data_IF_880568251512
#
_entry.id   IF_880568251512
#
_cell.length_a   1.000
_cell.length_b   1.000
_cell.length_c   1.000
_cell.angle_alpha   90.00
_cell.angle_beta   90.00
_cell.angle_gamma   90.00
#
_symmetry.space_group_name_H-M   'P 1'
#
loop_
_entity.id
_entity.type
_entity.pdbx_description
1 polymer ?
#
# COMPACT_ATOMS: atom_id res chain seq x y z
N UNK A 1 83.25 32.68 191.54
CA UNK A 1 82.05 33.56 192.91
C UNK A 1 82.30 32.08 193.46
N UNK A 2 82.03 31.78 194.99
CA UNK A 2 83.26 32.55 196.03
C UNK A 2 83.50 32.28 197.17
N UNK A 3 84.30 32.25 198.00
CA UNK A 3 85.63 32.92 199.27
C UNK A 3 85.89 31.39 199.66
N UNK A 4 87.16 31.05 200.26
CA UNK A 4 87.52 31.36 201.20
C UNK A 4 87.36 30.82 202.71
N UNK A 5 87.85 31.05 203.75
CA UNK A 5 90.18 29.97 204.17
C UNK A 5 89.71 30.04 205.64
N UNK A 6 90.43 29.29 206.12
CA UNK A 6 90.76 29.02 208.01
C UNK A 6 91.46 27.97 208.25
N UNK A 7 92.57 27.53 208.01
CA UNK A 7 94.11 27.54 208.99
C UNK A 7 93.36 27.35 210.46
N UNK A 8 94.46 26.56 211.19
CA UNK A 8 94.79 26.05 212.51
C UNK A 8 96.19 26.21 212.41
N UNK A 9 97.00 27.08 213.30
CA UNK A 9 98.02 26.72 213.64
C UNK A 9 98.18 27.08 215.03
N UNK A 10 99.35 26.07 215.39
CA UNK A 10 99.55 26.07 217.27
C UNK A 10 101.51 26.85 216.83
N UNK A 11 101.47 27.91 218.11
CA UNK A 11 102.84 28.16 218.48
C UNK A 11 103.14 28.07 219.65
N UNK A 12 104.70 27.08 219.48
CA UNK A 12 105.71 26.73 220.66
C UNK A 12 105.69 28.28 220.64
N UNK A 13 105.80 28.70 222.26
CA UNK A 13 107.62 29.73 222.97
C UNK A 13 106.81 29.85 224.46
N UNK A 14 108.17 29.06 224.75
CA UNK A 14 109.12 29.45 225.33
C UNK A 14 108.60 30.05 227.23
N UNK A 15 109.64 29.63 227.74
CA UNK A 15 110.13 30.05 229.50
C UNK A 15 109.44 30.65 230.70
N UNK A 16 109.69 30.34 231.77
CA UNK A 16 110.25 31.16 232.72
C UNK A 16 110.07 29.91 234.39
N UNK A 17 111.29 30.32 235.34
CA UNK A 17 111.80 29.48 236.51
C UNK A 17 111.09 28.67 237.75
N UNK A 18 111.44 27.78 237.89
CA UNK A 18 111.05 27.38 239.30
C UNK A 18 111.67 26.14 239.98
N UNK A 19 112.12 26.35 241.01
CA UNK A 19 113.48 25.64 241.70
C UNK A 19 112.31 23.98 242.09
N UNK A 20 112.78 23.12 242.38
CA UNK A 20 113.32 21.78 243.06
C UNK A 20 114.57 20.76 242.81
N UNK A 21 114.93 21.04 244.24
CA UNK A 21 116.19 19.90 244.08
C UNK A 21 115.55 18.21 243.60
N UNK A 22 115.58 18.03 242.18
CA UNK A 22 115.29 16.18 242.56
C UNK A 22 116.79 15.50 241.89
N UNK A 23 116.93 14.71 243.29
CA UNK A 23 118.39 13.97 243.16
C UNK A 23 118.86 13.28 241.62
N UNK A 24 119.70 12.75 241.69
CA UNK A 24 120.94 12.76 240.30
C UNK A 24 120.26 11.24 239.90
N UNK A 25 119.90 10.41 240.21
CA UNK A 25 118.78 9.24 240.26
C UNK A 25 117.56 9.49 239.03
N UNK A 26 116.74 10.01 239.22
CA UNK A 26 115.36 10.74 237.98
C UNK A 26 116.32 11.07 236.89
N UNK A 27 117.29 12.35 236.96
CA UNK A 27 117.50 12.41 235.71
C UNK A 27 117.78 11.37 234.86
N UNK A 28 118.59 10.04 235.17
CA UNK A 28 118.87 8.97 234.20
C UNK A 28 117.45 8.17 233.77
N UNK A 29 116.38 8.01 235.32
CA UNK A 29 115.18 7.58 234.31
C UNK A 29 114.26 8.25 232.95
N UNK A 30 114.10 9.15 233.58
CA UNK A 30 113.49 10.74 232.65
C UNK A 30 114.57 10.67 230.76
N UNK A 31 116.06 10.68 231.23
CA UNK A 31 116.40 10.26 229.76
C UNK A 31 116.39 9.15 229.08
N UNK A 32 116.33 8.11 229.94
CA UNK A 32 116.12 6.55 229.33
C UNK A 32 114.81 6.65 228.76
N UNK A 33 113.65 6.96 229.58
CA UNK A 33 112.38 7.34 229.01
C UNK A 33 111.99 7.90 227.82
N UNK A 34 112.79 9.53 227.84
CA UNK A 34 112.81 10.06 226.67
C UNK A 34 113.23 9.76 225.14
N UNK A 35 114.55 8.77 225.41
CA UNK A 35 114.82 8.35 224.46
C UNK A 35 114.35 7.07 223.82
N UNK A 36 113.58 6.32 224.68
CA UNK A 36 112.72 5.27 224.13
C UNK A 36 111.37 6.01 223.15
N UNK A 37 110.59 7.00 224.00
CA UNK A 37 109.72 7.78 223.26
C UNK A 37 110.25 8.62 222.16
N UNK A 38 111.44 8.61 222.16
CA UNK A 38 111.90 9.44 221.10
C UNK A 38 111.91 8.66 219.53
N UNK A 39 112.62 7.20 219.79
CA UNK A 39 112.61 6.31 218.82
C UNK A 39 111.36 6.14 217.88
N UNK A 40 110.57 5.65 219.30
CA UNK A 40 108.77 4.96 218.91
C UNK A 40 108.37 6.43 217.67
N UNK A 41 108.39 7.30 218.05
CA UNK A 41 108.05 8.36 217.80
C UNK A 41 108.71 8.83 216.03
N UNK A 42 109.89 8.75 215.88
CA UNK A 42 110.53 8.73 214.49
C UNK A 42 110.32 7.61 214.04
N UNK A 43 110.08 6.44 214.38
CA UNK A 43 109.32 5.17 213.48
C UNK A 43 108.67 5.54 212.76
N UNK A 44 107.15 6.22 213.55
CA UNK A 44 106.10 6.35 213.10
C UNK A 44 106.07 7.18 212.26
N UNK A 45 106.90 8.24 212.74
CA UNK A 45 106.75 9.78 211.58
C UNK A 45 107.03 8.81 210.24
N UNK A 46 108.27 8.44 210.44
CA UNK A 46 108.62 7.92 209.14
C UNK A 46 107.94 7.47 208.13
N UNK A 47 107.10 6.42 209.02
CA UNK A 47 106.12 5.33 208.11
C UNK A 47 105.14 6.38 207.23
N UNK A 48 104.57 6.92 208.78
CA UNK A 48 103.33 7.98 207.97
C UNK A 48 103.67 8.93 207.07
N UNK A 49 104.78 9.32 207.22
CA UNK A 49 105.43 9.97 206.07
C UNK A 49 105.87 9.37 204.54
N UNK A 50 106.11 8.55 204.63
CA UNK A 50 106.09 7.43 203.67
C UNK A 50 105.07 7.04 202.85
N UNK A 51 104.15 6.75 203.53
CA UNK A 51 102.84 6.71 202.92
C UNK A 51 101.78 7.73 202.27
N UNK A 52 102.07 8.87 202.73
CA UNK A 52 101.95 10.16 202.15
C UNK A 52 102.56 10.33 200.87
N UNK A 53 103.62 10.08 201.09
CA UNK A 53 104.58 10.35 199.56
C UNK A 53 103.60 9.59 198.33
N UNK A 54 103.35 8.62 198.91
CA UNK A 54 102.63 7.45 197.61
C UNK A 54 101.34 7.81 197.20
N UNK A 55 100.67 8.36 198.63
CA UNK A 55 99.62 8.78 197.77
C UNK A 55 99.19 9.91 197.60
N UNK A 56 100.31 10.95 197.37
CA UNK A 56 99.97 12.16 196.40
C UNK A 56 100.45 11.48 195.10
N UNK A 57 101.55 10.75 194.70
CA UNK A 57 101.71 10.53 193.70
C UNK A 57 100.67 9.55 192.75
N UNK A 58 99.84 8.76 193.43
CA UNK A 58 98.44 8.02 193.07
C UNK A 58 97.79 9.59 192.55
N UNK A 59 97.47 10.58 192.90
CA UNK A 59 96.89 11.08 192.49
C UNK A 59 96.81 11.96 191.72
N UNK A 60 98.18 12.69 191.22
CA UNK A 60 99.15 13.39 190.35
C UNK A 60 98.83 12.33 188.80
N UNK A 61 98.63 11.28 188.96
CA UNK A 61 98.94 10.24 188.23
C UNK A 61 97.08 9.90 187.44
N UNK A 62 95.95 10.38 188.18
CA UNK A 62 94.61 10.01 188.52
C UNK A 62 94.16 11.97 187.45
N UNK A 63 94.48 12.57 187.91
CA UNK A 63 94.92 13.77 187.37
C UNK A 63 94.64 13.89 186.03
N UNK A 64 96.23 13.45 185.38
CA UNK A 64 96.87 13.34 184.08
C UNK A 64 96.11 12.34 183.65
N UNK A 65 95.14 11.54 183.93
CA UNK A 65 95.00 10.88 182.76
C UNK A 65 93.21 11.04 182.74
N UNK A 66 92.43 11.92 183.76
CA UNK A 66 91.39 12.33 183.31
C UNK A 66 91.06 13.70 182.84
N UNK A 67 92.41 14.75 182.42
CA UNK A 67 92.45 15.96 181.34
C UNK A 67 92.90 15.32 180.35
N UNK A 68 93.87 13.94 179.96
CA UNK A 68 93.80 13.61 178.57
C UNK A 68 92.37 13.47 177.66
N UNK A 69 91.85 12.24 178.58
CA UNK A 69 90.34 12.01 178.27
C UNK A 69 89.70 13.26 178.22
N UNK A 70 89.02 14.21 178.77
CA UNK A 70 88.88 15.32 178.27
C UNK A 70 88.96 15.55 176.74
N UNK A 71 90.47 16.11 176.74
CA UNK A 71 90.88 16.67 175.40
C UNK A 71 90.41 15.78 174.37
N UNK A 72 90.62 14.16 174.41
CA UNK A 72 90.16 13.32 172.94
C UNK A 72 88.69 13.59 173.09
N UNK A 73 88.11 13.61 173.92
CA UNK A 73 86.78 13.66 173.96
C UNK A 73 86.35 15.25 172.93
N UNK A 74 86.50 16.04 173.72
CA UNK A 74 85.81 17.33 172.83
C UNK A 74 86.91 17.30 171.34
N UNK A 75 87.77 16.93 171.28
CA UNK A 75 88.55 17.15 169.57
C UNK A 75 87.62 16.11 168.82
N UNK A 76 87.04 14.87 169.17
CA UNK A 76 86.44 14.01 168.62
C UNK A 76 84.73 14.35 168.06
N UNK A 77 84.20 15.37 169.38
CA UNK A 77 82.92 16.05 169.03
C UNK A 77 82.82 17.35 168.32
N UNK A 78 84.19 17.89 168.24
CA UNK A 78 84.46 18.98 166.93
C UNK A 78 84.58 18.55 166.17
N UNK A 79 85.20 17.85 165.35
CA UNK A 79 85.35 17.25 164.44
C UNK A 79 83.95 16.58 163.49
N UNK A 80 83.12 15.99 164.33
CA UNK A 80 81.66 16.02 163.90
C UNK A 80 81.03 16.06 163.79
N UNK A 81 81.34 17.12 164.09
CA UNK A 81 79.70 18.65 164.24
C UNK A 81 80.40 19.47 162.80
N UNK A 82 81.68 19.56 162.67
CA UNK A 82 82.11 20.67 161.15
C UNK A 82 81.39 19.43 160.11
N UNK A 83 82.07 18.18 160.41
CA UNK A 83 81.51 17.26 159.17
C UNK A 83 80.32 17.58 158.96
N UNK A 84 79.12 17.53 159.93
CA UNK A 84 77.46 17.31 159.55
C UNK A 84 77.03 18.73 158.65
N UNK A 85 78.40 20.01 159.82
CA UNK A 85 77.97 21.13 158.89
C UNK A 85 78.32 21.34 157.60
N UNK A 86 79.10 20.47 157.24
CA UNK A 86 79.65 20.86 155.37
C UNK A 86 78.53 20.32 154.81
N UNK A 87 78.42 18.76 155.07
CA UNK A 87 77.37 17.92 154.29
C UNK A 87 75.64 18.55 154.49
N UNK A 88 75.43 19.16 155.53
CA UNK A 88 74.30 20.22 155.18
C UNK A 88 74.12 21.36 154.54
N UNK A 89 75.39 21.61 154.69
CA UNK A 89 75.48 23.04 153.27
C UNK A 89 75.48 22.83 151.92
N UNK A 90 76.30 21.57 151.56
CA UNK A 90 76.44 21.06 150.17
C UNK A 90 74.96 20.09 149.27
N UNK A 91 74.31 19.63 150.74
CA UNK A 91 72.69 19.59 150.46
C UNK A 91 71.83 20.31 149.94
N UNK A 92 72.01 21.63 151.02
CA UNK A 92 71.19 22.44 150.69
C UNK A 92 71.64 23.88 149.39
N UNK A 93 72.74 23.61 148.93
CA UNK A 93 73.07 24.54 147.50
C UNK A 93 72.42 23.63 146.60
N UNK A 94 72.37 21.94 146.46
CA UNK A 94 71.76 21.63 145.34
C UNK A 94 70.32 21.03 145.56
N UNK A 95 69.80 21.51 146.48
CA UNK A 95 68.20 22.00 146.80
C UNK A 95 67.90 23.07 146.13
N UNK A 96 68.44 24.31 146.24
CA UNK A 96 68.38 25.48 145.85
C UNK A 96 68.55 25.39 143.86
N UNK A 97 69.55 24.81 143.64
CA UNK A 97 69.98 24.46 141.99
C UNK A 97 68.69 23.74 141.92
N UNK A 98 68.33 22.81 142.20
CA UNK A 98 67.05 21.80 141.68
C UNK A 98 65.95 22.08 141.45
N UNK A 99 65.03 23.35 142.77
CA UNK A 99 64.42 24.13 142.79
C UNK A 99 64.40 25.01 141.58
N UNK A 100 65.71 25.70 141.24
CA UNK A 100 65.49 26.71 140.55
C UNK A 100 65.83 25.89 138.97
N UNK A 101 66.00 25.03 138.59
CA UNK A 101 66.14 24.26 137.70
C UNK A 101 64.27 23.68 136.88
N UNK A 102 63.78 23.52 138.30
CA UNK A 102 62.38 22.69 137.64
C UNK A 102 61.48 24.61 137.63
N UNK A 103 61.41 25.41 138.20
CA UNK A 103 60.88 26.41 137.85
C UNK A 103 60.96 26.95 136.81
N UNK A 104 62.37 27.12 136.32
CA UNK A 104 62.82 27.43 134.76
C UNK A 104 61.85 26.42 133.89
N UNK A 105 62.18 25.15 133.99
CA UNK A 105 61.54 24.07 132.88
C UNK A 105 59.96 24.56 132.95
N UNK A 106 59.18 24.41 134.21
CA UNK A 106 57.69 24.98 134.05
C UNK A 106 57.49 25.98 133.00
N UNK A 107 58.27 27.19 133.41
CA UNK A 107 57.89 28.39 132.79
C UNK A 107 58.05 28.52 131.42
N UNK A 108 59.41 27.66 131.18
CA UNK A 108 59.23 27.02 129.40
C UNK A 108 58.21 26.42 128.67
N UNK A 109 57.97 25.37 129.79
CA UNK A 109 56.50 24.48 129.22
C UNK A 109 55.14 25.54 128.83
N UNK A 110 55.19 26.83 130.02
CA UNK A 110 53.78 27.20 129.71
C UNK A 110 53.67 28.11 128.53
N UNK A 111 55.15 28.95 128.51
CA UNK A 111 54.99 29.85 127.19
C UNK A 111 55.41 28.83 125.87
N UNK A 112 55.12 27.96 125.76
CA UNK A 112 55.75 27.13 124.68
C UNK A 112 53.66 26.67 124.12
N UNK A 113 53.21 25.91 125.29
CA UNK A 113 51.86 26.61 125.00
C UNK A 113 50.68 27.54 124.96
N UNK A 114 51.35 28.51 124.91
CA UNK A 114 50.63 29.74 124.88
C UNK A 114 50.74 30.29 123.19
N UNK A 115 51.91 30.01 122.83
CA UNK A 115 52.59 30.16 121.53
C UNK A 115 51.57 29.05 121.01
N UNK A 116 51.78 27.62 120.90
CA UNK A 116 50.90 26.55 120.45
C UNK A 116 49.19 26.58 119.86
N UNK A 117 48.68 27.12 121.10
CA UNK A 117 46.94 27.71 120.98
C UNK A 117 46.95 28.74 119.88
N UNK A 118 47.65 29.79 119.97
CA UNK A 118 47.20 30.97 119.68
C UNK A 118 47.89 30.47 118.01
N UNK A 119 48.63 30.32 117.76
CA UNK A 119 48.72 29.72 116.26
C UNK A 119 48.09 28.72 115.64
N UNK A 120 46.99 27.70 116.70
CA UNK A 120 46.21 27.20 115.84
C UNK A 120 44.86 27.68 115.58
N UNK A 121 44.55 28.70 116.90
CA UNK A 121 43.19 29.64 117.04
C UNK A 121 43.81 30.58 115.19
N UNK A 122 44.40 31.29 115.50
CA UNK A 122 44.72 32.09 113.98
C UNK A 122 44.32 31.22 112.63
N UNK A 123 44.96 29.55 112.78
CA UNK A 123 44.66 28.87 111.81
C UNK A 123 43.25 28.13 111.25
N UNK A 124 42.42 28.11 112.67
CA UNK A 124 40.87 28.01 112.79
C UNK A 124 39.97 29.21 112.28
N UNK A 125 40.71 30.44 112.49
CA UNK A 125 40.23 31.69 112.18
C UNK A 125 40.05 31.83 110.92
N UNK A 126 41.27 31.26 110.27
CA UNK A 126 41.59 31.56 108.61
C UNK A 126 40.79 30.58 107.86
N UNK A 127 40.81 29.57 108.20
CA UNK A 127 39.94 28.11 107.83
C UNK A 127 38.32 28.95 107.49
N UNK A 128 37.82 29.59 108.99
CA UNK A 128 36.55 29.78 108.93
C UNK A 128 36.22 30.97 107.79
N UNK A 129 36.75 31.58 107.85
CA UNK A 129 36.77 33.11 106.92
C UNK A 129 37.07 32.36 105.67
N UNK A 130 37.99 31.84 104.97
CA UNK A 130 37.81 31.47 104.13
C UNK A 130 36.70 30.58 103.47
N UNK A 131 36.38 29.58 104.63
CA UNK A 131 35.26 28.69 104.19
C UNK A 131 33.95 29.36 104.33
N UNK A 132 33.86 30.29 104.68
CA UNK A 132 32.63 31.14 104.84
C UNK A 132 32.94 32.12 103.36
N UNK A 133 34.16 32.65 103.04
CA UNK A 133 34.31 33.66 101.57
C UNK A 133 33.90 32.25 100.65
N UNK A 134 34.38 31.31 101.01
CA UNK A 134 34.01 29.90 99.71
C UNK A 134 32.17 29.87 99.59
N UNK A 135 31.53 29.97 100.51
CA UNK A 135 30.10 29.57 100.76
C UNK A 135 29.14 30.99 99.99
N UNK A 136 29.61 31.53 100.87
CA UNK A 136 29.15 33.23 99.96
C UNK A 136 29.30 32.89 98.50
N UNK A 137 30.29 33.04 97.93
CA UNK A 137 30.73 32.77 96.53
C UNK A 137 30.02 32.35 96.03
N UNK A 138 29.94 30.95 96.17
CA UNK A 138 29.18 29.60 95.33
C UNK A 138 27.37 29.84 95.53
N UNK A 139 26.78 30.11 96.88
CA UNK A 139 25.61 30.81 96.74
C UNK A 139 25.18 32.02 95.41
N UNK A 140 26.17 33.04 95.31
CA UNK A 140 26.23 33.86 94.24
C UNK A 140 25.82 33.41 92.85
N UNK A 141 26.83 32.66 92.89
CA UNK A 141 27.47 31.81 91.22
C UNK A 141 26.22 30.85 91.19
N UNK A 142 25.31 30.26 92.00
CA UNK A 142 24.20 29.57 92.01
C UNK A 142 23.38 30.37 91.43
N UNK A 143 23.14 31.22 92.57
CA UNK A 143 22.17 32.61 92.45
C UNK A 143 21.91 33.44 90.86
N UNK A 144 23.16 33.42 90.54
CA UNK A 144 23.17 34.28 89.42
C UNK A 144 23.33 33.02 87.91
N UNK A 145 23.94 31.67 88.32
CA UNK A 145 23.30 30.44 87.53
C UNK A 145 21.28 30.24 87.48
N UNK A 146 20.97 30.47 88.63
CA UNK A 146 19.56 30.51 88.46
C UNK A 146 18.92 31.45 87.51
N UNK A 147 18.87 31.76 87.72
CA UNK A 147 18.69 33.76 86.79
C UNK A 147 18.95 33.47 85.74
N UNK A 148 19.82 32.71 84.79
CA UNK A 148 20.28 32.72 83.94
C UNK A 148 19.35 31.28 83.16
N UNK A 149 19.17 30.83 83.96
CA UNK A 149 18.00 29.36 83.81
C UNK A 149 16.91 29.77 83.23
N UNK A 150 16.48 30.47 84.26
CA UNK A 150 14.96 31.27 84.12
C UNK A 150 14.81 31.91 83.54
N UNK A 151 15.65 33.02 82.68
CA UNK A 151 15.85 33.98 81.48
C UNK A 151 15.90 33.05 80.27
N UNK A 152 16.90 32.07 79.90
CA UNK A 152 16.83 31.25 79.03
C UNK A 152 15.83 30.50 79.01
N UNK A 153 14.65 29.68 80.45
CA UNK A 153 13.74 29.52 80.33
C UNK A 153 12.52 30.14 79.23
N UNK A 154 12.20 31.39 79.84
CA UNK A 154 11.13 32.59 79.47
C UNK A 154 11.41 32.59 77.83
N UNK A 155 12.74 33.13 77.32
CA UNK A 155 13.19 32.43 75.98
C UNK A 155 12.90 31.92 75.35
N UNK A 156 12.75 30.63 75.80
CA UNK A 156 13.01 29.40 74.94
C UNK A 156 10.85 29.37 75.23
N UNK A 157 10.12 29.86 75.92
CA UNK A 157 8.78 29.40 76.19
C UNK A 157 8.52 31.04 74.93
N UNK A 158 8.68 31.88 74.52
CA UNK A 158 8.99 32.87 74.23
C UNK A 158 8.67 32.54 72.53
N UNK A 159 9.96 32.00 72.59
CA UNK A 159 10.22 31.16 70.88
C UNK A 159 9.47 30.60 70.54
N UNK A 160 8.28 29.50 71.47
CA UNK A 160 7.53 28.42 71.45
C UNK A 160 6.06 28.88 71.03
N UNK A 161 6.25 29.97 71.86
CA UNK A 161 5.02 30.92 71.66
C UNK A 161 4.84 31.32 70.74
N UNK A 162 5.71 32.07 70.04
CA UNK A 162 6.07 32.64 68.56
C UNK A 162 5.62 31.92 67.71
N UNK A 163 6.57 30.40 67.64
CA UNK A 163 6.78 29.38 66.53
C UNK A 163 5.06 29.09 66.30
N UNK A 164 4.77 28.92 67.72
CA UNK A 164 3.11 27.93 67.02
C UNK A 164 2.30 29.37 66.63
N UNK A 165 2.37 30.84 67.09
CA UNK A 165 1.21 31.47 66.67
C UNK A 165 1.88 31.82 65.13
N UNK A 166 3.20 31.80 64.66
CA UNK A 166 3.36 32.04 63.33
C UNK A 166 2.77 31.00 62.48
N UNK A 167 2.72 29.21 63.10
CA UNK A 167 2.27 28.27 62.54
C UNK A 167 1.21 28.23 62.34
N UNK A 168 0.14 28.72 63.51
CA UNK A 168 -1.28 28.53 63.03
C UNK A 168 -1.50 29.94 62.04
N UNK A 169 -1.54 31.18 62.40
CA UNK A 169 -1.30 31.58 60.88
C UNK A 169 -0.94 31.63 60.06
N UNK A 170 0.36 30.57 59.58
CA UNK A 170 0.53 30.23 58.51
C UNK A 170 -0.56 29.23 57.93
N UNK A 171 -0.98 28.17 58.80
CA UNK A 171 -1.69 27.11 58.21
C UNK A 171 -3.46 27.72 58.05
N UNK A 172 -3.77 29.11 59.15
CA UNK A 172 -4.83 29.79 58.34
C UNK A 172 -5.02 30.41 56.77
N UNK A 173 -3.73 30.78 56.39
CA UNK A 173 -3.39 31.57 55.42
C UNK A 173 -3.91 30.57 54.24
N UNK A 174 -3.35 29.13 54.87
CA UNK A 174 -2.53 28.43 53.23
C UNK A 174 -4.14 27.86 53.23
N UNK A 175 -4.84 27.08 54.75
CA UNK A 175 -6.34 26.66 54.08
C UNK A 175 -7.38 27.85 53.56
N UNK A 176 -7.12 29.47 53.83
CA UNK A 176 -7.79 30.53 52.76
C UNK A 176 -7.46 30.07 51.55
N UNK A 177 -6.15 30.53 51.49
CA UNK A 177 -5.65 30.15 49.87
C UNK A 177 -6.28 28.83 49.13
N UNK A 178 -6.05 27.67 50.10
CA UNK A 178 -6.74 26.44 49.52
C UNK A 178 -8.76 26.68 48.85
N UNK A 179 -8.92 27.17 50.02
CA UNK A 179 -11.01 27.65 50.01
C UNK A 179 -10.65 28.49 48.63
N UNK A 180 -9.89 29.21 48.33
CA UNK A 180 -10.50 30.47 46.96
C UNK A 180 -9.13 29.74 45.96
N UNK A 181 -8.60 28.64 46.19
CA UNK A 181 -8.40 27.67 44.54
C UNK A 181 -9.47 26.99 44.67
N UNK A 182 -9.75 26.46 45.61
CA UNK A 182 -10.76 25.24 45.31
C UNK A 182 -12.50 25.94 44.75
N UNK A 183 -12.81 26.83 45.19
CA UNK A 183 -13.96 27.60 44.84
C UNK A 183 -13.56 28.21 43.11
N UNK A 184 -12.44 28.60 42.81
CA UNK A 184 -11.62 29.22 41.59
C UNK A 184 -12.20 27.91 40.62
N UNK A 185 -11.46 26.64 41.21
CA UNK A 185 -11.67 25.47 40.49
C UNK A 185 -12.78 25.19 40.11
N UNK A 186 -14.30 25.20 40.90
CA UNK A 186 -15.61 24.84 40.86
C UNK A 186 -15.74 25.84 39.60
N UNK A 187 -15.86 27.23 39.78
CA UNK A 187 -16.01 28.11 38.37
C UNK A 187 -15.98 28.03 37.45
N UNK A 188 -14.26 27.52 37.62
CA UNK A 188 -14.03 27.41 35.81
C UNK A 188 -14.46 25.60 35.32
N UNK A 189 -14.80 25.13 36.17
CA UNK A 189 -15.23 23.36 35.80
C UNK A 189 -17.01 23.64 35.53
N UNK A 190 -17.68 24.78 36.72
CA UNK A 190 -19.18 25.22 36.06
C UNK A 190 -19.32 25.75 34.87
N UNK A 191 -18.39 26.79 34.73
CA UNK A 191 -18.37 27.43 33.35
C UNK A 191 -17.91 26.75 32.28
N UNK A 192 -16.97 25.74 32.34
CA UNK A 192 -16.29 24.67 31.30
C UNK A 192 -17.38 24.14 30.85
N UNK A 193 -18.17 23.11 31.72
CA UNK A 193 -19.59 22.60 31.47
C UNK A 193 -20.69 23.14 30.63
N UNK A 194 -20.50 24.69 31.11
CA UNK A 194 -21.88 25.48 30.35
C UNK A 194 -21.80 25.32 28.91
N UNK A 195 -20.23 25.55 28.63
CA UNK A 195 -19.67 25.82 27.38
C UNK A 195 -19.91 24.37 26.61
N UNK A 196 -19.62 23.47 27.54
CA UNK A 196 -19.79 22.31 26.93
C UNK A 196 -21.19 21.95 26.24
N UNK A 197 -22.25 21.95 27.05
CA UNK A 197 -23.58 21.65 27.13
C UNK A 197 -24.28 22.72 25.76
N UNK A 198 -23.38 23.99 25.91
CA UNK A 198 -23.68 24.68 24.46
C UNK A 198 -23.69 24.44 23.22
N UNK A 199 -22.17 23.93 23.11
CA UNK A 199 -21.63 23.33 21.99
C UNK A 199 -22.27 22.34 21.53
N UNK A 200 -23.00 21.19 22.39
CA UNK A 200 -23.58 20.05 22.47
C UNK A 200 -24.73 20.80 21.65
N UNK A 201 -25.72 21.51 22.21
CA UNK A 201 -27.15 22.01 21.87
C UNK A 201 -26.63 22.60 20.40
N UNK A 202 -25.71 23.68 20.10
CA UNK A 202 -25.72 23.91 18.28
C UNK A 202 -25.32 22.75 17.90
N UNK A 203 -24.47 21.58 17.95
CA UNK A 203 -24.59 20.64 17.03
C UNK A 203 -25.98 19.71 17.25
N UNK A 204 -26.42 19.77 17.71
CA UNK A 204 -27.79 18.85 17.81
C UNK A 204 -28.45 19.79 16.43
N UNK A 205 -28.63 21.13 17.25
CA UNK A 205 -29.59 21.92 16.40
C UNK A 205 -29.12 22.06 14.78
N UNK A 206 -27.85 21.59 14.60
CA UNK A 206 -27.15 22.01 13.40
C UNK A 206 -27.48 20.13 12.25
N UNK A 207 -27.35 19.51 13.15
CA UNK A 207 -27.66 17.97 12.59
C UNK A 207 -28.95 17.84 11.88
N UNK A 208 -29.83 18.59 13.06
CA UNK A 208 -31.21 18.36 13.07
C UNK A 208 -31.53 19.61 11.39
N UNK A 209 -31.15 20.74 11.53
CA UNK A 209 -31.41 21.41 9.92
C UNK A 209 -30.81 20.76 8.81
N UNK A 210 -29.53 20.21 9.10
CA UNK A 210 -28.92 19.15 8.07
C UNK A 210 -29.45 18.06 7.79
N UNK A 211 -30.29 17.50 8.59
CA UNK A 211 -30.91 16.30 8.09
C UNK A 211 -32.53 16.78 7.74
N UNK A 212 -33.28 17.40 8.52
CA UNK A 212 -34.32 18.32 7.70
C UNK A 212 -34.07 18.90 6.18
N UNK A 213 -33.18 19.45 6.02
CA UNK A 213 -32.54 19.84 4.66
C UNK A 213 -32.25 18.56 2.94
N UNK A 214 -31.63 17.52 3.94
CA UNK A 214 -31.27 16.45 3.21
C UNK A 214 -32.34 15.76 3.04
N UNK A 215 -33.52 15.39 4.19
CA UNK A 215 -34.59 14.95 4.11
C UNK A 215 -35.89 15.58 3.00
N UNK A 216 -35.64 16.64 3.05
CA UNK A 216 -36.84 17.68 1.63
C UNK A 216 -35.95 17.57 -0.06
N UNK A 217 -34.52 18.02 0.32
CA UNK A 217 -34.14 17.65 -0.86
C UNK A 217 -34.42 15.97 -1.37
N UNK A 218 -34.00 15.16 -0.90
CA UNK A 218 -34.21 13.80 -0.89
C UNK A 218 -35.83 13.76 -1.86
N UNK A 219 -36.85 14.02 -0.99
CA UNK A 219 -37.98 14.47 -1.34
C UNK A 219 -38.28 14.91 -2.84
N UNK A 220 -37.76 15.83 -2.42
CA UNK A 220 -38.08 16.98 -4.56
C UNK A 220 -37.07 15.81 -5.31
N UNK A 221 -35.66 15.09 -4.91
CA UNK A 221 -35.33 14.31 -6.20
C UNK A 221 -36.22 13.62 -6.23
N UNK A 222 -36.83 12.47 -5.40
CA UNK A 222 -37.53 11.63 -5.78
C UNK A 222 -38.56 11.92 -6.79
N UNK A 223 -39.06 13.06 -6.28
CA UNK A 223 -40.55 13.64 -7.05
C UNK A 223 -40.11 14.18 -8.38
N UNK A 224 -38.92 14.44 -8.70
CA UNK A 224 -38.42 14.68 -9.64
C UNK A 224 -38.57 13.33 -11.24
N UNK A 225 -37.65 12.22 -10.32
CA UNK A 225 -37.47 11.06 -10.75
C UNK A 225 -38.99 10.33 -11.48
N UNK A 226 -40.22 10.74 -10.08
CA UNK A 226 -40.95 10.14 -10.68
C UNK A 226 -41.61 10.75 -11.63
N UNK A 227 -41.89 12.13 -11.56
CA UNK A 227 -42.03 12.65 -12.95
C UNK A 227 -41.68 12.73 -14.82
N UNK A 228 -40.59 12.57 -14.21
CA UNK A 228 -39.52 12.26 -15.29
C UNK A 228 -39.95 10.64 -15.80
N UNK A 229 -40.22 9.60 -14.66
CA UNK A 229 -40.09 8.14 -14.94
C UNK A 229 -41.91 8.52 -15.93
N UNK A 230 -42.78 9.24 -15.78
CA UNK A 230 -44.60 9.53 -16.27
C UNK A 230 -43.93 9.99 -17.34
N UNK A 231 -43.56 10.80 -17.48
CA UNK A 231 -43.30 12.19 -19.06
C UNK A 231 -42.48 10.53 -19.58
N UNK A 232 -41.53 9.72 -19.20
CA UNK A 232 -41.08 8.59 -20.35
C UNK A 232 -41.92 7.83 -20.86
N UNK A 233 -42.93 7.22 -19.75
CA UNK A 233 -43.98 6.01 -20.45
C UNK A 233 -45.01 6.51 -21.01
N UNK A 234 -45.68 8.59 -20.81
CA UNK A 234 -46.42 9.03 -21.98
C UNK A 234 -45.44 9.32 -23.17
N UNK A 235 -44.23 9.16 -23.44
CA UNK A 235 -43.76 9.58 -24.55
C UNK A 235 -43.45 8.32 -25.12
N UNK A 236 -43.63 7.22 -24.54
CA UNK A 236 -43.05 5.73 -25.19
C UNK A 236 -44.78 5.22 -25.41
N UNK A 237 -45.90 5.35 -25.06
CA UNK A 237 -47.06 4.95 -25.63
C UNK A 237 -47.09 6.05 -26.91
N UNK A 238 -46.86 7.22 -26.97
CA UNK A 238 -46.96 8.21 -27.89
C UNK A 238 -46.49 7.49 -28.99
N UNK A 239 -45.16 7.26 -28.99
CA UNK A 239 -44.50 6.72 -30.05
C UNK A 239 -44.93 5.56 -30.36
N UNK A 240 -45.50 4.57 -29.53
CA UNK A 240 -46.09 3.10 -30.36
C UNK A 240 -47.41 3.35 -30.77
N UNK A 241 -48.38 4.22 -30.32
CA UNK A 241 -49.63 4.90 -30.94
C UNK A 241 -49.12 5.24 -32.79
N UNK A 242 -48.43 6.02 -32.46
CA UNK A 242 -47.83 6.78 -33.92
C UNK A 242 -47.36 5.53 -35.05
N UNK A 243 -46.11 4.77 -34.28
CA UNK A 243 -45.82 3.41 -35.41
C UNK A 243 -46.91 2.58 -36.04
N UNK A 244 -48.27 2.22 -34.57
CA UNK A 244 -48.84 1.32 -35.16
C UNK A 244 -49.98 2.41 -36.64
N UNK A 245 -50.18 3.94 -35.94
CA UNK A 245 -51.06 4.03 -37.38
C UNK A 245 -50.21 3.99 -38.29
N UNK A 246 -49.07 4.25 -38.32
CA UNK A 246 -47.79 4.57 -39.30
C UNK A 246 -47.79 3.26 -40.08
N UNK A 247 -47.83 1.79 -39.45
CA UNK A 247 -48.25 0.27 -40.42
C UNK A 247 -49.46 0.32 -40.58
N UNK A 248 -50.08 1.04 -39.73
CA UNK A 248 -51.47 0.41 -40.29
C UNK A 248 -51.65 1.41 -41.70
N UNK A 249 -51.41 2.80 -42.14
CA UNK A 249 -51.67 3.22 -43.49
C UNK A 249 -50.58 2.88 -44.39
N UNK A 250 -49.64 2.05 -44.43
CA UNK A 250 -48.99 1.45 -45.16
C UNK A 250 -49.13 0.49 -45.78
N UNK A 251 -49.69 -0.74 -44.62
CA UNK A 251 -50.62 -1.71 -44.83
C UNK A 251 -51.91 -1.81 -46.28
N UNK A 252 -52.20 -0.47 -45.64
CA UNK A 252 -53.82 0.39 -46.60
C UNK A 252 -52.76 0.52 -47.82
N UNK A 253 -51.72 1.01 -47.83
CA UNK A 253 -51.61 2.07 -49.41
C UNK A 253 -51.06 1.02 -50.00
N UNK A 254 -50.38 -0.21 -49.70
CA UNK A 254 -49.74 -1.59 -49.84
C UNK A 254 -51.12 -2.47 -50.45
N UNK A 255 -51.96 -2.38 -49.68
CA UNK A 255 -53.72 -2.99 -50.46
C UNK A 255 -54.20 -2.74 -51.86
N UNK A 256 -53.82 -1.48 -51.20
CA UNK A 256 -54.19 -0.71 -52.50
C UNK A 256 -53.73 -0.57 -53.66
N UNK A 257 -52.27 -0.26 -53.39
CA UNK A 257 -51.63 -0.70 -54.74
C UNK A 257 -51.91 -2.13 -55.38
N UNK A 258 -51.68 -3.16 -54.15
CA UNK A 258 -52.03 -4.75 -54.99
C UNK A 258 -53.42 -4.63 -55.86
N UNK A 259 -54.39 -4.02 -55.22
CA UNK A 259 -55.71 -4.04 -55.89
C UNK A 259 -55.74 -3.37 -57.73
N UNK A 260 -54.82 -2.13 -57.33
CA UNK A 260 -54.49 -1.59 -58.67
C UNK A 260 -53.51 -2.56 -59.91
N UNK A 261 -53.12 -2.95 -59.22
CA UNK A 261 -52.26 -3.60 -59.87
C UNK A 261 -52.73 -4.72 -61.01
N UNK A 262 -53.63 -5.77 -59.88
CA UNK A 262 -54.06 -6.09 -60.21
C UNK A 262 -55.31 -6.22 -61.43
N UNK A 263 -56.25 -5.23 -60.89
CA UNK A 263 -57.12 -4.28 -62.14
C UNK A 263 -56.38 -4.21 -63.74
N UNK A 264 -55.24 -3.39 -63.29
CA UNK A 264 -54.71 -3.33 -64.48
C UNK A 264 -54.18 -4.30 -65.41
N UNK A 265 -53.47 -5.39 -64.50
CA UNK A 265 -53.19 -6.24 -65.21
C UNK A 265 -53.97 -7.19 -65.24
N UNK A 266 -55.71 -7.60 -65.04
CA UNK A 266 -56.47 -8.36 -65.56
C UNK A 266 -57.03 -7.70 -67.10
N UNK A 267 -57.15 -5.83 -66.99
CA UNK A 267 -57.89 -4.94 -67.88
C UNK A 267 -56.72 -5.13 -69.21
N UNK A 268 -55.87 -5.46 -69.04
CA UNK A 268 -54.87 -5.42 -69.95
C UNK A 268 -54.55 -6.88 -70.86
N UNK A 269 -55.01 -8.13 -69.71
CA UNK A 269 -55.37 -9.54 -70.42
C UNK A 269 -56.38 -9.87 -71.05
N UNK A 270 -57.57 -9.03 -70.36
CA UNK A 270 -58.74 -9.23 -71.21
C UNK A 270 -58.62 -8.09 -72.53
N UNK A 271 -58.16 -6.99 -72.64
CA UNK A 271 -57.74 -6.73 -74.12
C UNK A 271 -57.48 -7.19 -75.16
N UNK A 272 -55.94 -7.96 -74.41
CA UNK A 272 -55.36 -8.76 -75.50
C UNK A 272 -55.69 -9.79 -76.28
N UNK A 273 -56.68 -10.66 -75.21
CA UNK A 273 -57.48 -11.79 -75.18
C UNK A 273 -58.40 -11.33 -76.29
N UNK A 274 -59.70 -9.98 -76.35
CA UNK A 274 -60.21 -9.38 -77.15
C UNK A 274 -59.24 -9.15 -78.70
N UNK A 275 -58.33 -8.89 -78.61
CA UNK A 275 -57.48 -8.53 -79.97
C UNK A 275 -57.06 -9.76 -80.41
N UNK A 276 -56.57 -10.75 -79.91
CA UNK A 276 -56.24 -12.15 -80.35
C UNK A 276 -57.67 -12.85 -80.81
N UNK A 277 -58.54 -12.06 -80.17
CA UNK A 277 -59.90 -13.40 -81.11
C UNK A 277 -60.31 -12.47 -82.18
N UNK A 278 -60.36 -11.24 -82.06
CA UNK A 278 -60.56 -10.52 -83.50
C UNK A 278 -59.33 -10.55 -84.30
N UNK A 279 -58.18 -10.62 -84.13
CA UNK A 279 -56.90 -11.38 -85.37
C UNK A 279 -57.31 -12.47 -85.77
N UNK A 280 -57.91 -13.59 -84.48
CA UNK A 280 -58.19 -15.16 -85.16
C UNK A 280 -59.41 -14.91 -86.26
N UNK A 281 -60.47 -13.81 -85.64
CA UNK A 281 -61.31 -13.87 -86.59
C UNK A 281 -61.73 -13.52 -87.99
N UNK A 282 -60.80 -12.12 -88.07
CA UNK A 282 -60.07 -11.63 -89.19
C UNK A 282 -58.93 -12.27 -90.11
N UNK A 283 -58.65 -13.03 -89.47
CA UNK A 283 -57.64 -14.26 -90.51
C UNK A 283 -58.61 -15.54 -90.85
N UNK A 284 -59.59 -15.71 -90.35
CA UNK A 284 -60.24 -17.12 -90.55
C UNK A 284 -61.44 -16.34 -91.78
N UNK A 285 -61.86 -15.02 -91.40
CA UNK A 285 -62.30 -14.47 -93.06
C UNK A 285 -62.09 -14.12 -94.24
N UNK A 286 -60.53 -13.96 -93.93
CA UNK A 286 -59.59 -13.48 -94.95
C UNK A 286 -59.24 -15.27 -95.53
N UNK A 287 -58.98 -16.17 -95.03
CA UNK A 287 -59.29 -17.25 -95.10
C UNK A 287 -60.35 -18.45 -96.10
N UNK A 288 -61.76 -17.72 -95.60
CA UNK A 288 -62.67 -17.95 -96.14
C UNK A 288 -62.55 -17.64 -97.70
N UNK A 289 -62.71 -16.07 -97.91
CA UNK A 289 -62.52 -15.59 -98.96
C UNK A 289 -61.46 -15.51 -100.28
N UNK A 290 -60.07 -16.54 -99.71
CA UNK A 290 -59.11 -16.69 -100.42
C UNK A 290 -59.81 -18.22 -100.95
N UNK A 291 -60.29 -19.12 -100.01
CA UNK A 291 -60.75 -20.34 -100.90
C UNK A 291 -62.22 -20.00 -101.73
N UNK A 292 -63.18 -19.36 -101.25
CA UNK A 292 -64.21 -18.71 -102.40
C UNK A 292 -63.72 -17.83 -103.95
N UNK A 293 -62.27 -17.43 -103.68
CA UNK A 293 -61.82 -16.21 -105.10
C UNK A 293 -61.07 -17.87 -105.61
N UNK A 294 -60.56 -18.93 -105.08
CA UNK A 294 -59.95 -19.92 -105.88
C UNK A 294 -60.76 -20.51 -106.01
N UNK A 295 -62.14 -20.93 -105.55
CA UNK A 295 -62.99 -21.62 -106.36
C UNK A 295 -63.25 -20.82 -107.45
N UNK A 296 -63.52 -19.03 -107.21
CA UNK A 296 -64.80 -19.10 -108.80
C UNK A 296 -63.57 -18.49 -109.76
N UNK A 297 -62.12 -18.39 -109.20
CA UNK A 297 -61.10 -18.74 -110.54
C UNK A 297 -61.08 -19.94 -111.00
N UNK A 298 -61.20 -21.17 -110.64
CA UNK A 298 -61.44 -22.49 -110.38
C UNK A 298 -62.30 -22.81 -111.40
N UNK A 299 -63.61 -22.63 -111.41
CA UNK A 299 -65.22 -22.43 -112.02
C UNK A 299 -64.93 -21.85 -113.30
N UNK A 300 -64.84 -20.22 -113.64
CA UNK A 300 -64.38 -19.78 -114.89
C UNK A 300 -63.45 -20.08 -115.22
N UNK A 301 -62.29 -20.70 -115.01
CA UNK A 301 -61.36 -21.77 -115.98
C UNK A 301 -61.88 -22.42 -116.03
N UNK A 302 -62.86 -23.48 -115.92
CA UNK A 302 -63.43 -24.62 -116.52
C UNK A 302 -64.60 -24.34 -117.24
N UNK A 303 -65.19 -23.58 -117.18
CA UNK A 303 -66.52 -22.42 -118.07
C UNK A 303 -65.65 -22.30 -119.32
N UNK A 304 -64.95 -21.67 -119.34
CA UNK A 304 -63.97 -21.24 -120.57
C UNK A 304 -63.29 -22.28 -120.75
N UNK A 305 -62.68 -23.42 -120.24
CA UNK A 305 -62.31 -24.52 -121.22
C UNK A 305 -63.18 -25.67 -121.47
N UNK A 306 -64.40 -25.42 -121.08
CA UNK A 306 -65.78 -26.06 -121.82
C UNK A 306 -65.99 -25.16 -123.02
N UNK A 307 -66.39 -23.85 -123.33
CA UNK A 307 -66.69 -23.28 -124.42
C UNK A 307 -65.41 -23.69 -125.36
N UNK A 308 -64.30 -23.05 -125.43
CA UNK A 308 -63.05 -23.47 -125.97
C UNK A 308 -63.27 -25.20 -126.66
N UNK A 309 -63.47 -25.45 -125.72
CA UNK A 309 -63.59 -27.46 -126.34
C UNK A 309 -64.77 -27.25 -127.44
N UNK A 310 -65.87 -26.88 -127.41
CA UNK A 310 -66.63 -26.36 -128.20
C UNK A 310 -66.49 -25.77 -129.41
N UNK A 311 -66.21 -24.42 -129.17
CA UNK A 311 -65.65 -24.05 -130.27
C UNK A 311 -64.81 -24.69 -131.22
N UNK A 312 -63.40 -25.85 -130.44
CA UNK A 312 -62.83 -26.48 -131.03
C UNK A 312 -63.31 -27.25 -132.20
N UNK A 313 -64.15 -27.93 -131.55
CA UNK A 313 -65.56 -29.05 -131.91
C UNK A 313 -66.15 -28.14 -133.20
N UNK A 314 -66.92 -27.49 -133.26
CA UNK A 314 -68.10 -26.68 -133.84
C UNK A 314 -66.74 -25.97 -134.97
N UNK A 315 -65.28 -25.57 -135.37
CA UNK A 315 -64.32 -25.72 -135.82
C UNK A 315 -64.24 -27.19 -136.78
N UNK A 316 -63.42 -28.46 -135.91
CA UNK A 316 -63.24 -29.34 -136.28
C UNK A 316 -64.65 -29.94 -137.50
N UNK A 317 -65.70 -29.79 -137.28
CA UNK A 317 -66.59 -30.05 -137.90
C UNK A 317 -66.71 -29.64 -138.94
N UNK A 318 -66.77 -27.96 -139.01
CA UNK A 318 -66.58 -26.85 -139.94
C UNK A 318 -65.35 -27.67 -141.00
N UNK A 319 -64.25 -27.76 -140.65
CA UNK A 319 -63.23 -28.60 -141.47
C UNK A 319 -63.65 -29.37 -141.84
N UNK A 320 -64.51 -30.39 -141.53
CA UNK A 320 -64.74 -31.84 -142.02
C UNK A 320 -65.87 -31.35 -143.10
N UNK A 321 -67.45 -30.62 -143.13
CA UNK A 321 -68.05 -29.62 -144.10
C UNK A 321 -67.03 -29.45 -145.20
N UNK A 322 -66.06 -28.18 -144.92
CA UNK A 322 -64.93 -27.99 -145.93
C UNK A 322 -64.49 -29.00 -146.70
N UNK A 323 -63.59 -30.34 -146.03
CA UNK A 323 -63.09 -31.11 -146.64
C UNK A 323 -63.90 -32.32 -147.27
N UNK A 324 -65.03 -32.37 -146.83
CA UNK A 324 -66.42 -33.16 -148.04
C UNK A 324 -66.94 -32.26 -149.17
N UNK A 325 -66.75 -31.19 -149.16
CA UNK A 325 -67.19 -30.10 -150.08
C UNK A 325 -66.17 -30.08 -151.38
N UNK A 326 -64.98 -29.68 -150.67
CA UNK A 326 -63.34 -30.00 -151.82
C UNK A 326 -63.14 -31.23 -152.69
N UNK A 327 -63.51 -31.79 -151.41
CA UNK A 327 -63.60 -33.65 -151.78
C UNK A 327 -64.65 -33.85 -153.10
N UNK A 328 -66.13 -33.93 -152.86
CA UNK A 328 -67.36 -33.28 -153.89
C UNK A 328 -66.68 -32.74 -154.70
N UNK A 329 -66.24 -31.61 -154.50
CA UNK A 329 -65.80 -30.46 -156.14
C UNK A 329 -64.70 -31.22 -156.96
N UNK A 330 -63.92 -31.61 -156.11
CA UNK A 330 -62.59 -32.43 -156.89
C UNK A 330 -63.54 -33.60 -157.38
N UNK A 331 -64.43 -34.29 -157.15
CA UNK A 331 -64.05 -35.35 -157.68
C UNK A 331 -65.35 -35.18 -159.09
N UNK A 332 -66.44 -33.81 -158.54
CA UNK A 332 -67.39 -33.04 -159.92
C UNK A 332 -66.30 -32.54 -161.09
N UNK A 333 -64.90 -32.04 -160.31
CA UNK A 333 -63.96 -31.48 -161.78
C UNK A 333 -63.28 -32.49 -162.47
N UNK A 334 -63.12 -33.79 -161.90
CA UNK A 334 -62.65 -35.45 -162.95
C UNK A 334 -63.36 -35.70 -163.50
N UNK A 335 -65.02 -35.81 -163.36
CA UNK A 335 -65.49 -36.19 -163.57
C UNK A 335 -65.52 -35.83 -165.10
N UNK A 336 -66.21 -33.84 -165.28
CA UNK A 336 -65.59 -33.77 -165.72
C UNK A 336 -64.46 -33.15 -167.09
N UNK A 337 -62.94 -33.38 -166.49
CA UNK A 337 -61.97 -33.62 -167.40
C UNK A 337 -62.30 -35.04 -167.51
N UNK A 338 -62.59 -36.00 -166.81
CA UNK A 338 -62.64 -37.14 -168.42
C UNK A 338 -63.88 -37.06 -169.04
N UNK A 339 -64.85 -36.74 -169.13
CA UNK A 339 -66.40 -36.15 -169.86
C UNK A 339 -65.20 -35.50 -170.94
N UNK A 340 -64.28 -34.28 -170.94
CA UNK A 340 -63.87 -33.54 -171.94
C UNK A 340 -62.55 -34.45 -172.60
N UNK A 341 -62.17 -35.36 -172.23
CA UNK A 341 -61.32 -36.49 -172.70
C UNK A 341 -61.67 -37.40 -173.29
N UNK A 342 -63.18 -38.30 -173.03
CA UNK A 342 -63.17 -38.65 -174.12
C UNK A 342 -63.73 -38.18 -175.35
N UNK A 343 -64.46 -36.87 -175.05
CA UNK A 343 -64.94 -35.87 -176.52
C UNK A 343 -63.50 -35.14 -177.08
N UNK A 344 -62.59 -35.21 -176.28
CA UNK A 344 -61.26 -34.84 -177.57
C UNK A 344 -60.90 -36.08 -177.83
N UNK A 345 -60.88 -37.61 -177.27
CA UNK A 345 -60.56 -38.92 -178.11
C UNK A 345 -61.95 -38.88 -179.03
N UNK A 346 -62.97 -38.56 -179.39
CA UNK A 346 -63.60 -39.04 -180.32
C UNK A 346 -63.55 -37.86 -181.53
N UNK A 347 -62.87 -36.75 -181.54
CA UNK A 347 -62.54 -35.53 -181.90
C UNK A 347 -61.55 -36.41 -182.73
N UNK A 348 -60.30 -36.45 -181.77
CA UNK A 348 -59.44 -37.42 -182.64
C UNK A 348 -59.60 -38.11 -183.62
N UNK A 349 -60.63 -39.39 -183.13
CA UNK A 349 -61.08 -39.97 -184.50
C UNK A 349 -61.46 -39.44 -185.26
N UNK A 350 -62.22 -38.83 -185.42
CA UNK A 350 -62.81 -37.77 -186.23
C UNK A 350 -61.87 -37.21 -187.16
N UNK A 351 -61.09 -36.72 -186.86
CA UNK A 351 -59.77 -36.22 -187.41
C UNK A 351 -58.87 -37.36 -188.67
N UNK A 352 -58.69 -38.44 -187.94
CA UNK A 352 -57.89 -39.27 -188.02
C UNK A 352 -58.86 -40.14 -189.55
N UNK A 353 -59.92 -40.20 -189.36
CA UNK A 353 -61.15 -40.52 -190.60
C UNK A 353 -61.13 -39.53 -191.64
N UNK A 354 -61.31 -38.23 -191.47
CA UNK A 354 -61.00 -36.98 -192.58
C UNK A 354 -59.52 -36.75 -193.00
N UNK A 355 -58.65 -37.16 -192.82
CA UNK A 355 -57.11 -37.57 -192.97
C UNK A 355 -56.96 -38.57 -193.91
N UNK A 356 -57.41 -39.26 -193.82
CA UNK A 356 -57.22 -40.67 -194.43
C UNK A 356 -58.12 -40.59 -196.07
N UNK A 357 -59.43 -40.28 -196.00
CA UNK A 357 -60.20 -39.59 -197.19
C UNK A 357 -59.32 -38.45 -198.18
N UNK A 358 -58.74 -37.61 -197.67
CA UNK A 358 -58.21 -36.45 -198.16
C UNK A 358 -56.89 -36.81 -199.47
N UNK A 359 -56.27 -37.54 -198.28
CA UNK A 359 -54.64 -38.53 -199.46
C UNK A 359 -54.54 -39.45 -200.42
N UNK A 360 -56.27 -40.22 -200.53
CA UNK A 360 -56.58 -40.65 -201.70
C UNK A 360 -56.67 -39.74 -203.42
N UNK A 361 -56.85 -38.72 -203.18
CA UNK A 361 -58.02 -38.49 -204.44
C UNK A 361 -56.77 -37.53 -205.59
N UNK A 362 -55.76 -36.93 -205.35
CA UNK A 362 -54.94 -36.15 -205.95
C UNK A 362 -53.42 -36.71 -206.69
N UNK A 363 -53.87 -37.23 -207.84
CA UNK A 363 -52.80 -37.13 -209.00
C UNK A 363 -53.02 -37.48 -210.63
N UNK A 364 -53.98 -36.44 -210.87
CA UNK A 364 -54.34 -36.80 -212.43
C UNK A 364 -53.49 -37.16 -214.09
N UNK A 365 -51.97 -37.24 -213.49
CA UNK A 365 -51.23 -37.32 -214.67
C UNK A 365 -50.84 -39.21 -214.62
N UNK A 366 -51.26 -39.72 -213.58
CA UNK A 366 -51.07 -41.06 -213.09
C UNK A 366 -52.08 -41.91 -213.94
N UNK A 367 -53.48 -40.71 -213.75
CA UNK A 367 -54.63 -41.54 -214.75
C UNK A 367 -54.79 -41.33 -216.12
N UNK A 368 -53.74 -40.61 -216.76
CA UNK A 368 -53.89 -40.20 -218.11
C UNK A 368 -52.65 -41.45 -218.60
N UNK A 369 -51.60 -41.41 -218.19
CA UNK A 369 -50.33 -42.61 -218.19
C UNK A 369 -51.66 -44.21 -218.49
N UNK A 370 -52.08 -44.42 -217.36
CA UNK A 370 -52.75 -45.45 -217.48
C UNK A 370 -53.40 -45.36 -218.62
N UNK A 371 -53.90 -44.92 -219.57
CA UNK A 371 -54.79 -44.75 -220.82
C UNK A 371 -54.28 -45.23 -221.99
N UNK A 372 -52.82 -44.59 -222.20
CA UNK A 372 -51.94 -44.70 -223.27
C UNK A 372 -51.65 -46.39 -223.78
N UNK A 373 -52.20 -46.89 -224.87
CA UNK A 373 -51.34 -47.99 -225.57
C UNK A 373 -50.29 -48.71 -225.37
N UNK A 374 -50.00 -49.74 -225.24
CA UNK A 374 -48.30 -50.36 -225.29
C UNK A 374 -47.75 -49.55 -226.67
N UNK A 375 -46.33 -49.20 -226.35
CA UNK A 375 -45.86 -48.86 -227.58
C UNK A 375 -45.79 -47.35 -228.28
N UNK A 376 -46.65 -46.71 -227.17
CA UNK A 376 -47.01 -45.59 -227.89
C UNK A 376 -45.93 -44.39 -228.16
N UNK A 377 -46.07 -43.55 -229.55
CA UNK A 377 -44.36 -42.83 -229.33
C UNK A 377 -44.51 -42.10 -228.18
N UNK A 378 -43.45 -41.42 -227.49
CA UNK A 378 -43.25 -40.62 -226.37
C UNK A 378 -41.49 -39.85 -226.82
N UNK A 379 -41.55 -38.80 -227.09
CA UNK A 379 -40.19 -37.97 -227.27
C UNK A 379 -39.82 -37.76 -226.03
N UNK A 380 -40.31 -37.66 -224.87
CA UNK A 380 -39.45 -37.45 -223.83
C UNK A 380 -40.48 -37.13 -222.60
N UNK A 381 -39.80 -37.44 -221.12
CA UNK A 381 -40.66 -37.29 -219.75
C UNK A 381 -40.05 -36.44 -218.71
N UNK A 382 -40.63 -36.10 -218.29
CA UNK A 382 -40.03 -34.48 -217.27
C UNK A 382 -39.89 -35.19 -215.70
N UNK A 383 -38.73 -35.30 -214.98
CA UNK A 383 -38.53 -36.05 -213.81
C UNK A 383 -38.19 -34.73 -213.03
N UNK A 384 -38.58 -34.16 -211.72
CA UNK A 384 -38.23 -33.11 -211.24
C UNK A 384 -37.78 -31.80 -212.00
N UNK A 385 -38.40 -31.32 -212.90
CA UNK A 385 -38.43 -30.31 -214.12
C UNK A 385 -36.99 -30.64 -215.34
N UNK A 386 -36.27 -32.25 -215.35
CA UNK A 386 -35.67 -32.29 -216.09
C UNK A 386 -35.95 -33.43 -216.78
N UNK A 387 -36.11 -33.02 -218.37
CA UNK A 387 -36.53 -34.27 -219.44
C UNK A 387 -35.27 -34.71 -219.69
N UNK A 388 -36.04 -36.15 -219.57
CA UNK A 388 -35.09 -37.50 -219.70
C UNK A 388 -36.04 -38.08 -221.50
N UNK A 389 -34.44 -38.44 -222.12
CA UNK A 389 -35.24 -38.52 -223.37
C UNK A 389 -36.02 -40.23 -223.35
N UNK A 390 -37.18 -40.61 -223.69
CA UNK A 390 -37.59 -41.99 -224.04
C UNK A 390 -38.17 -41.62 -225.45
N UNK A 391 -38.21 -42.72 -225.83
CA UNK A 391 -38.91 -43.30 -227.12
C UNK A 391 -40.25 -43.91 -227.40
N UNK A 392 -40.66 -44.49 -226.50
CA UNK A 392 -41.95 -45.56 -226.28
C UNK A 392 -42.53 -45.49 -224.85
N UNK A 393 -43.84 -45.16 -224.88
CA UNK A 393 -44.81 -45.79 -223.61
C UNK A 393 -44.79 -47.35 -223.41
N UNK A 394 -44.23 -48.21 -222.42
CA UNK A 394 -44.84 -49.67 -222.34
C UNK A 394 -45.58 -49.74 -221.73
N UNK A 395 -46.08 -49.92 -220.43
CA UNK A 395 -46.80 -50.04 -219.78
C UNK A 395 -47.18 -49.19 -217.75
N UNK A 396 -47.50 -49.58 -216.92
CA UNK A 396 -47.52 -49.07 -215.77
C UNK A 396 -48.37 -50.28 -214.95
N UNK A 397 -47.88 -49.86 -213.42
CA UNK A 397 -48.08 -51.02 -212.50
C UNK A 397 -49.02 -50.65 -211.27
N UNK A 398 -49.44 -51.29 -210.98
CA UNK A 398 -49.99 -50.88 -209.34
C UNK A 398 -49.42 -50.49 -208.49
N UNK A 399 -48.34 -50.17 -208.74
CA UNK A 399 -47.87 -49.40 -207.50
C UNK A 399 -47.32 -48.32 -208.42
N UNK A 400 -47.81 -48.21 -209.22
CA UNK A 400 -47.87 -46.79 -210.00
C UNK A 400 -46.06 -46.68 -210.71
N UNK A 401 -45.03 -47.89 -210.69
CA UNK A 401 -43.65 -47.55 -211.85
C UNK A 401 -44.43 -47.64 -213.08
N UNK A 402 -43.75 -47.15 -213.57
CA UNK A 402 -44.13 -46.78 -215.22
C UNK A 402 -43.00 -47.29 -216.08
N UNK A 403 -42.71 -47.95 -216.89
CA UNK A 403 -42.02 -48.31 -218.33
C UNK A 403 -42.32 -47.58 -218.97
N UNK A 404 -40.88 -46.91 -219.72
CA UNK A 404 -40.50 -46.46 -221.07
C UNK A 404 -39.46 -46.92 -221.63
N UNK A 405 -39.26 -47.12 -223.40
CA UNK A 405 -38.30 -47.43 -223.90
C UNK A 405 -37.45 -46.41 -224.25
N UNK A 406 -36.30 -46.70 -224.02
CA UNK A 406 -34.91 -45.62 -224.66
C UNK A 406 -34.44 -46.39 -225.60
N UNK A 407 -34.46 -46.19 -226.77
CA UNK A 407 -33.82 -47.16 -227.99
C UNK A 407 -33.95 -48.55 -227.14
N UNK A 408 -32.74 -49.42 -227.48
CA UNK A 408 -33.15 -50.92 -226.79
C UNK A 408 -33.08 -51.48 -225.37
N UNK A 409 -32.77 -50.04 -224.68
CA UNK A 409 -33.03 -50.42 -223.00
C UNK A 409 -34.26 -49.66 -222.88
N UNK A 410 -34.54 -50.66 -221.17
CA UNK A 410 -36.13 -50.40 -220.67
C UNK A 410 -35.96 -49.24 -219.55
N UNK A 411 -36.74 -47.93 -219.36
CA UNK A 411 -36.57 -47.18 -217.79
C UNK A 411 -37.43 -47.45 -217.43
N UNK A 412 -37.44 -47.46 -216.11
CA UNK A 412 -38.30 -47.67 -214.90
C UNK A 412 -38.26 -46.45 -213.93
N UNK A 413 -39.58 -46.06 -213.74
CA UNK A 413 -39.86 -45.12 -213.18
C UNK A 413 -40.79 -44.90 -212.40
N UNK A 414 -41.19 -44.21 -211.30
CA UNK A 414 -41.74 -43.98 -210.43
C UNK A 414 -42.56 -43.02 -210.68
N UNK A 415 -44.06 -43.28 -211.04
CA UNK A 415 -44.98 -42.34 -212.10
C UNK A 415 -45.59 -41.25 -211.37
N UNK A 416 -45.24 -41.46 -209.54
CA UNK A 416 -45.41 -40.26 -208.71
C UNK A 416 -44.35 -39.05 -208.84
N UNK A 417 -43.30 -39.35 -209.08
CA UNK A 417 -41.86 -38.56 -209.70
C UNK A 417 -41.96 -38.22 -211.53
N UNK A 418 -42.81 -38.43 -212.12
CA UNK A 418 -42.71 -37.94 -213.29
C UNK A 418 -43.83 -36.46 -213.37
N UNK A 419 -43.40 -35.39 -213.81
CA UNK A 419 -44.17 -34.21 -213.37
C UNK A 419 -44.52 -33.81 -214.70
N UNK A 420 -44.29 -35.13 -216.10
CA UNK A 420 -44.76 -34.48 -217.40
C UNK A 420 -44.24 -35.04 -218.30
N UNK A 421 -45.14 -35.24 -219.56
CA UNK A 421 -45.05 -36.01 -220.64
C UNK A 421 -45.13 -35.19 -221.98
N UNK A 422 -44.16 -35.32 -222.78
CA UNK A 422 -44.09 -34.65 -224.04
C UNK A 422 -43.82 -35.68 -225.22
N UNK A 423 -45.24 -35.22 -226.06
CA UNK A 423 -44.69 -36.61 -227.65
C UNK A 423 -44.57 -36.63 -228.23
#
# INVERSE_FOLDING_TARGET
MPWYNSRIVYPLTCIDRGERVISSNQKIFIFNKTEEMKREFEKIYNEFSAENDQLEKQIVRLDRRHERFKEKINESMSMQSMEQQKNLGEIHDRFKELQKKLHDSERAQFVAQDKYESRLDKKVQQVEGAMNAYSTEQKKSLGQLNTKIEANQEKLQKSLNHLDTEQEKNMSQLHSRMEEIQEKIRDMLHSQNEKQDQVVKQLDERIEKVTDSFNTQSMEQEHKVNELQSSIEEVQEKVTESLIAQKKEQDEEITKLRSGIEETYTSFRNSLETQNMEQENKVNELRIRIEEAQQQVTDSLNAQSKEQEKKISELLNKIEEIQEDVFNSLISQSKKHEQDANRLDSKIEKIQEELDEYLNAQNPLIQELKKLKPNYPVNQIIIKGIPIKVSQFISMNSNNVVYFKENETLKIIDGNKIDGIEF
#
